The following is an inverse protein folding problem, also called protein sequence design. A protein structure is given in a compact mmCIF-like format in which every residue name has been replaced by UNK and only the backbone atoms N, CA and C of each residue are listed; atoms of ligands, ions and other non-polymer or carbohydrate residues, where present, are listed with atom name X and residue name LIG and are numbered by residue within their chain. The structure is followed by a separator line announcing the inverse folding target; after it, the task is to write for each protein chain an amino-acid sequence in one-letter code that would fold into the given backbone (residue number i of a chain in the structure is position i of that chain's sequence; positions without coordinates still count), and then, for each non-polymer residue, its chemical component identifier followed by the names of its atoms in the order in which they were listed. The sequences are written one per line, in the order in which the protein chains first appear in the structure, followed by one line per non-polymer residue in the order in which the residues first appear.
data_IF_143408048960
#
_entry.id   IF_143408048960
#
_cell.length_a   1.000
_cell.length_b   1.000
_cell.length_c   1.000
_cell.angle_alpha   90.00
_cell.angle_beta   90.00
_cell.angle_gamma   90.00
#
_symmetry.space_group_name_H-M   'P 1'
#
loop_
_entity.id
_entity.type
_entity.pdbx_description
1 polymer ?
#
# COMPACT_ATOMS: atom_id res chain seq x y z
N UNK A 1 33.70 -6.70 22.35
CA UNK A 1 32.69 -7.55 21.41
C UNK A 1 31.48 -7.07 21.23
N UNK A 2 31.00 -6.68 22.89
CA UNK A 2 29.36 -6.90 22.92
C UNK A 2 28.99 -5.33 22.47
N UNK A 3 29.66 -4.15 22.44
CA UNK A 3 29.27 -2.99 21.88
C UNK A 3 28.72 -2.86 19.88
N UNK A 4 29.88 -3.03 19.46
CA UNK A 4 29.14 -3.71 17.79
C UNK A 4 28.01 -4.49 18.08
N UNK A 5 27.40 -5.68 18.83
CA UNK A 5 26.13 -5.94 18.70
C UNK A 5 25.00 -5.40 19.54
N UNK A 6 25.15 -4.61 20.33
CA UNK A 6 24.39 -3.53 20.70
C UNK A 6 24.01 -2.63 19.83
N UNK A 7 25.21 -1.83 18.75
CA UNK A 7 24.91 -1.01 18.16
C UNK A 7 24.14 -1.26 16.67
N UNK A 8 24.50 -2.91 16.57
CA UNK A 8 23.63 -2.73 15.39
C UNK A 8 22.68 -3.87 16.16
N UNK A 9 21.84 -3.96 16.79
CA UNK A 9 20.57 -4.21 17.68
C UNK A 9 20.03 -3.01 17.74
N UNK A 10 20.40 -1.81 18.40
CA UNK A 10 19.46 -0.45 18.00
C UNK A 10 19.38 0.25 16.53
N UNK A 11 20.41 0.14 15.48
CA UNK A 11 20.02 0.44 13.97
C UNK A 11 19.52 -0.60 13.75
N UNK A 12 19.17 -2.06 13.85
CA UNK A 12 18.48 -2.74 12.85
C UNK A 12 17.09 -2.30 13.46
N UNK A 13 16.96 -1.90 14.69
CA UNK A 13 15.87 -1.15 15.43
C UNK A 13 15.07 -0.03 14.79
N UNK A 14 15.85 0.94 14.81
CA UNK A 14 16.00 2.13 14.07
C UNK A 14 15.19 1.84 12.62
N UNK A 15 16.22 0.74 11.71
CA UNK A 15 16.04 0.39 10.70
C UNK A 15 14.51 0.25 10.76
N UNK A 16 13.69 -0.76 11.35
CA UNK A 16 12.96 -1.11 10.92
C UNK A 16 11.65 -0.14 11.66
N UNK A 17 11.94 0.56 12.29
CA UNK A 17 11.46 1.95 13.14
C UNK A 17 10.76 2.69 11.18
N UNK A 18 11.97 3.12 11.43
CA UNK A 18 12.08 4.01 10.03
C UNK A 18 11.31 3.61 8.43
N UNK A 19 11.60 2.20 8.71
CA UNK A 19 10.49 1.04 7.72
C UNK A 19 9.22 1.55 7.58
N UNK A 20 8.82 1.06 9.23
CA UNK A 20 7.24 1.03 9.54
C UNK A 20 6.86 2.76 10.01
N UNK A 21 7.91 3.50 10.08
CA UNK A 21 7.09 4.96 10.12
C UNK A 21 6.21 5.62 9.31
N UNK A 22 6.68 5.27 8.12
CA UNK A 22 5.65 6.10 6.43
C UNK A 22 4.33 5.05 6.40
N UNK A 23 4.38 3.78 6.52
CA UNK A 23 3.02 3.27 7.16
C UNK A 23 1.97 3.81 7.98
N UNK A 24 2.60 3.66 9.09
CA UNK A 24 2.00 4.63 10.30
C UNK A 24 1.33 5.76 9.91
N UNK A 25 2.50 6.45 9.28
CA UNK A 25 1.92 8.07 9.11
C UNK A 25 0.84 7.67 8.29
N UNK A 26 0.97 7.16 6.95
CA UNK A 26 0.13 7.24 5.97
C UNK A 26 -1.33 6.28 6.57
N UNK A 27 -1.41 5.67 7.59
CA UNK A 27 -2.63 4.83 8.12
C UNK A 27 -3.31 5.95 8.76
N UNK A 28 -2.01 6.77 9.77
CA UNK A 28 -3.23 7.52 10.59
C UNK A 28 -3.69 9.37 9.86
N UNK A 29 -2.77 9.67 8.88
CA UNK A 29 -3.22 10.51 8.02
C UNK A 29 -4.44 10.31 7.01
N UNK A 30 -4.66 8.88 6.80
CA UNK A 30 -5.57 8.65 6.04
C UNK A 30 -7.05 8.29 6.90
N UNK A 31 -6.65 8.08 8.14
CA UNK A 31 -8.40 7.97 9.31
C UNK A 31 -8.63 9.15 9.95
N UNK A 32 -7.60 10.26 9.55
CA UNK A 32 -7.94 11.77 10.12
C UNK A 32 -8.47 12.12 8.91
N UNK A 33 -8.03 12.44 7.88
CA UNK A 33 -8.96 12.73 6.70
C UNK A 33 -10.13 12.08 6.39
N UNK A 34 -10.05 10.60 6.25
CA UNK A 34 -11.85 10.22 6.62
C UNK A 34 -12.32 10.57 7.57
N UNK A 35 -11.75 11.01 8.50
CA UNK A 35 -13.11 11.61 9.92
C UNK A 35 -13.42 12.77 9.90
N UNK A 36 -12.31 14.02 8.96
CA UNK A 36 -12.68 15.04 8.77
C UNK A 36 -13.56 15.26 7.64
N UNK A 37 -14.03 14.36 6.58
CA UNK A 37 -14.64 13.94 5.75
C UNK A 37 -16.30 13.74 6.00
N UNK A 38 -16.26 12.67 7.17
CA UNK A 38 -17.24 12.36 7.90
C UNK A 38 -18.16 13.25 8.81
N UNK A 39 -16.91 14.08 9.08
CA UNK A 39 -17.59 15.28 10.08
C UNK A 39 -18.08 16.14 9.63
N UNK A 40 -17.72 16.82 8.43
CA UNK A 40 -18.37 17.54 7.60
C UNK A 40 -19.62 17.58 6.82
N UNK A 41 -19.63 16.34 6.17
CA UNK A 41 -21.16 15.49 6.24
C UNK A 41 -22.02 15.85 6.91
N UNK A 42 -21.77 15.27 8.37
CA UNK A 42 -22.74 15.00 9.41
C UNK A 42 -23.02 16.50 10.02
N UNK A 43 -21.57 17.06 9.94
CA UNK A 43 -21.91 18.77 10.85
C UNK A 43 -22.82 20.06 10.06
N UNK A 44 -22.23 19.63 8.32
CA UNK A 44 -23.42 20.45 7.88
C UNK A 44 -24.81 20.56 7.97
N UNK A 45 -25.43 20.06 9.55
CA UNK A 45 -26.34 20.13 9.78
C UNK A 45 -27.21 21.76 9.65
N UNK A 46 -28.31 22.11 9.71
CA UNK A 46 -28.72 23.10 9.10
C UNK A 46 -28.41 24.61 9.98
N UNK A 47 -27.90 25.77 8.98
CA UNK A 47 -27.86 26.94 9.94
C UNK A 47 -29.11 27.70 9.76
N UNK A 48 -30.69 27.47 9.21
CA UNK A 48 -31.87 27.40 8.82
C UNK A 48 -32.71 27.25 9.13
N UNK A 49 -33.93 27.45 10.02
CA UNK A 49 -34.60 27.14 10.79
C UNK A 49 -35.51 26.21 9.38
N UNK A 50 -35.60 27.01 8.51
CA UNK A 50 -36.91 26.73 7.49
C UNK A 50 -36.47 25.63 6.17
N UNK A 51 -35.31 24.87 6.96
CA UNK A 51 -34.88 23.63 5.77
C UNK A 51 -35.43 22.38 6.23
N UNK A 52 -36.78 22.47 6.06
CA UNK A 52 -37.96 21.33 7.14
C UNK A 52 -38.30 20.33 5.61
N UNK A 53 -37.45 20.39 4.59
CA UNK A 53 -37.74 19.43 3.38
C UNK A 53 -36.49 19.03 3.06
N UNK A 54 -36.18 17.24 3.39
CA UNK A 54 -35.61 16.55 2.78
C UNK A 54 -35.27 15.42 3.11
N UNK A 55 -36.39 14.58 3.53
CA UNK A 55 -35.22 13.06 3.73
C UNK A 55 -34.34 12.51 2.55
N UNK A 56 -34.37 13.22 1.52
CA UNK A 56 -33.33 13.31 0.34
C UNK A 56 -31.89 13.86 1.30
N UNK A 57 -31.54 14.57 1.95
CA UNK A 57 -30.97 14.79 2.79
C UNK A 57 -30.14 14.04 3.56
N UNK A 58 -30.80 13.22 4.40
CA UNK A 58 -30.14 12.12 5.35
C UNK A 58 -30.30 11.04 4.59
N UNK A 59 -30.48 10.32 3.47
CA UNK A 59 -30.50 9.78 2.47
C UNK A 59 -28.82 10.03 1.85
N UNK A 60 -29.09 10.79 1.32
CA UNK A 60 -27.98 11.03 0.69
C UNK A 60 -26.66 11.04 1.55
N UNK A 61 -26.59 11.82 2.76
CA UNK A 61 -25.97 11.52 3.94
C UNK A 61 -25.05 10.35 4.30
N UNK A 62 -26.04 9.61 4.46
CA UNK A 62 -26.15 7.99 4.74
C UNK A 62 -25.71 7.37 3.42
N UNK A 63 -25.84 7.66 2.06
CA UNK A 63 -25.37 6.65 0.61
C UNK A 63 -23.91 7.32 0.93
N UNK A 64 -23.85 8.81 1.21
CA UNK A 64 -22.70 9.01 0.74
C UNK A 64 -21.19 8.58 2.15
N UNK A 65 -21.84 8.49 3.43
CA UNK A 65 -21.14 7.71 4.40
C UNK A 65 -21.15 6.24 4.41
N UNK A 66 -21.73 5.77 3.61
CA UNK A 66 -21.58 4.23 3.38
C UNK A 66 -20.63 3.76 2.35
N UNK A 67 -20.85 4.97 1.16
CA UNK A 67 -19.60 4.86 -0.01
C UNK A 67 -18.17 4.90 0.40
N UNK A 68 -18.24 6.03 1.01
CA UNK A 68 -16.77 6.30 1.56
C UNK A 68 -16.41 5.34 2.73
N UNK A 69 -17.28 4.84 3.22
CA UNK A 69 -16.37 3.66 4.55
C UNK A 69 -16.13 2.33 3.70
N UNK A 70 -17.00 2.01 2.16
CA UNK A 70 -16.97 1.09 1.39
C UNK A 70 -15.34 1.12 1.08
N UNK A 71 -15.42 2.10 0.33
CA UNK A 71 -13.86 2.52 -0.65
C UNK A 71 -12.71 2.92 0.61
N UNK A 72 -13.32 2.80 1.91
CA UNK A 72 -12.12 3.38 2.83
C UNK A 72 -11.95 1.68 3.22
N UNK A 73 -12.63 0.68 3.50
CA UNK A 73 -12.28 -0.88 3.85
C UNK A 73 -11.65 -1.59 2.58
N UNK A 74 -11.93 -1.01 1.13
CA UNK A 74 -11.54 -1.61 -0.01
C UNK A 74 -10.17 -1.84 0.51
N UNK A 75 -10.00 -0.09 0.30
CA UNK A 75 -8.30 0.40 0.44
C UNK A 75 -7.33 -0.40 1.48
N UNK A 76 -7.75 -0.22 2.58
CA UNK A 76 -7.26 -1.01 3.48
C UNK A 76 -6.71 -2.25 3.67
N UNK A 77 -8.19 -3.14 2.90
CA UNK A 77 -7.76 -5.01 2.37
C UNK A 77 -6.88 -4.71 1.17
N UNK A 78 -6.84 -4.32 0.20
CA UNK A 78 -5.82 -4.20 -1.00
C UNK A 78 -4.15 -3.92 -0.54
N UNK A 79 -4.08 -2.72 0.58
CA UNK A 79 -3.06 -2.22 0.89
C UNK A 79 -2.39 -3.79 1.90
N UNK A 80 -3.27 -4.00 3.01
CA UNK A 80 -3.18 -5.45 3.51
C UNK A 80 -2.49 -6.67 2.40
N UNK A 81 -3.50 -7.10 2.16
CA UNK A 81 -2.75 -8.23 0.70
C UNK A 81 -1.56 -7.42 -0.22
N UNK A 82 -1.78 -6.60 -0.39
CA UNK A 82 -0.22 -5.96 -0.96
C UNK A 82 1.29 -6.02 -0.17
N UNK A 83 0.79 -5.71 1.38
CA UNK A 83 2.19 -5.87 2.45
C UNK A 83 2.37 -7.70 2.60
N UNK A 84 1.14 -8.40 2.76
CA UNK A 84 1.51 -9.57 2.77
C UNK A 84 2.06 -10.52 1.68
N UNK A 85 1.94 -9.62 0.70
CA UNK A 85 2.13 -10.38 -0.44
C UNK A 85 4.00 -10.06 -0.77
N UNK A 86 4.62 -11.00 -0.37
CA UNK A 86 5.75 -11.03 -0.84
C UNK A 86 6.09 -10.61 -2.21
N UNK A 87 6.92 -9.85 -2.61
CA UNK A 87 7.55 -9.46 -4.26
C UNK A 87 8.74 -10.73 -4.64
N UNK A 88 9.32 -11.24 -3.71
CA UNK A 88 10.42 -12.32 -3.86
C UNK A 88 10.38 -13.06 -4.57
N UNK A 89 11.04 -13.50 -5.76
CA UNK A 89 10.62 -14.77 -6.37
C UNK A 89 11.41 -16.01 -5.98
N UNK A 90 12.35 -15.87 -4.68
CA UNK A 90 12.40 -16.94 -3.91
C UNK A 90 12.05 -18.07 -3.39
N UNK A 91 12.03 -18.83 -3.56
CA UNK A 91 11.12 -20.15 -3.66
C UNK A 91 10.24 -20.41 -4.84
N UNK A 92 10.53 -19.54 -6.01
CA UNK A 92 9.54 -19.86 -7.22
C UNK A 92 10.47 -20.97 -7.82
N UNK A 93 9.48 -22.42 -8.33
CA UNK A 93 10.44 -23.10 -9.03
C UNK A 93 10.02 -22.76 -10.29
N UNK A 94 11.54 -21.92 -11.35
CA UNK A 94 11.69 -21.55 -12.49
C UNK A 94 11.62 -22.58 -13.29
N UNK A 95 12.14 -23.56 -13.80
CA UNK A 95 11.60 -24.88 -14.47
C UNK A 95 12.93 -24.72 -15.29
N UNK A 96 14.19 -24.99 -14.91
CA UNK A 96 15.39 -25.58 -15.84
C UNK A 96 15.40 -25.36 -17.02
N UNK A 97 13.76 -26.59 -17.44
CA UNK A 97 14.09 -27.18 -18.93
C UNK A 97 13.96 -25.56 -20.04
N UNK A 98 14.89 -25.24 -20.15
CA UNK A 98 15.65 -24.00 -20.66
C UNK A 98 15.28 -22.80 -20.57
N UNK A 99 17.00 -22.51 -20.11
CA UNK A 99 16.89 -21.83 -19.73
C UNK A 99 17.20 -20.31 -21.22
N UNK A 100 15.74 -19.85 -21.36
CA UNK A 100 15.69 -19.33 -22.10
C UNK A 100 16.29 -18.16 -22.77
N UNK A 101 16.67 -17.50 -23.80
CA UNK A 101 17.19 -15.92 -23.64
C UNK A 101 16.88 -14.99 -23.04
N UNK A 102 17.99 -14.58 -22.47
CA UNK A 102 17.80 -13.28 -21.58
C UNK A 102 17.68 -13.37 -19.91
N UNK A 103 18.08 -14.85 -19.57
CA UNK A 103 18.39 -15.20 -18.52
C UNK A 103 19.59 -14.59 -17.77
N UNK A 104 19.53 -13.67 -16.16
CA UNK A 104 20.87 -13.37 -15.91
C UNK A 104 20.94 -13.83 -14.34
N UNK A 105 22.38 -13.89 -13.94
CA UNK A 105 22.17 -14.70 -12.76
C UNK A 105 22.27 -13.09 -11.70
N UNK A 106 22.04 -13.15 -10.56
CA UNK A 106 21.63 -11.91 -9.59
C UNK A 106 22.78 -12.67 -8.59
N UNK A 107 24.17 -11.98 -8.57
CA UNK A 107 25.42 -12.79 -7.79
C UNK A 107 24.60 -12.40 -6.24
N UNK A 108 24.01 -11.24 -5.79
CA UNK A 108 23.90 -10.71 -4.37
C UNK A 108 22.62 -12.03 -3.56
N UNK A 109 21.84 -12.42 -4.81
CA UNK A 109 20.67 -13.20 -4.58
C UNK A 109 21.23 -14.85 -4.58
N UNK A 110 22.36 -15.09 -5.20
CA UNK A 110 23.18 -16.41 -5.63
C UNK A 110 21.66 -17.26 -6.45
N UNK A 111 21.01 -16.52 -7.16
CA UNK A 111 19.88 -17.09 -8.14
C UNK A 111 19.64 -17.10 -9.75
N UNK A 112 19.33 -17.51 -10.49
CA UNK A 112 18.64 -16.69 -11.93
C UNK A 112 17.80 -16.53 -12.09
N UNK A 113 17.95 -15.41 -12.56
CA UNK A 113 16.27 -14.17 -12.95
C UNK A 113 16.08 -14.02 -14.27
N UNK A 114 14.81 -14.71 -14.12
CA UNK A 114 14.57 -14.24 -15.31
C UNK A 114 14.56 -13.15 -16.38
N UNK A 115 13.98 -12.81 -17.75
CA UNK A 115 14.35 -11.51 -18.24
C UNK A 115 12.59 -10.78 -17.64
N UNK A 116 13.10 -9.56 -17.29
CA UNK A 116 12.73 -8.46 -16.81
C UNK A 116 12.53 -8.62 -14.57
N UNK A 117 13.32 -9.39 -14.33
CA UNK A 117 13.59 -9.55 -13.11
C UNK A 117 14.85 -8.56 -12.74
N UNK A 118 14.32 -7.82 -11.65
CA UNK A 118 15.86 -6.92 -10.77
C UNK A 118 15.83 -7.12 -9.56
N UNK A 119 17.23 -6.97 -9.14
CA UNK A 119 17.47 -6.51 -7.82
C UNK A 119 16.95 -5.81 -7.71
N UNK A 120 16.38 -5.68 -6.01
CA UNK A 120 15.75 -4.12 -5.57
C UNK A 120 16.83 -4.37 -4.11
N UNK A 121 18.08 -3.15 -4.01
CA UNK A 121 18.70 -2.98 -2.85
C UNK A 121 17.97 -2.61 -1.53
N UNK A 122 17.24 -1.95 -1.75
CA UNK A 122 16.58 -1.30 -0.31
C UNK A 122 15.64 -2.82 0.27
N UNK A 123 15.13 -3.72 -0.72
CA UNK A 123 14.13 -5.08 -0.07
C UNK A 123 15.12 -6.19 -0.12
N UNK A 124 16.75 -5.98 -0.66
CA UNK A 124 18.08 -7.31 -0.54
C UNK A 124 17.04 -8.32 -1.25
N UNK A 125 15.97 -8.20 -1.86
CA UNK A 125 15.80 -9.32 -3.21
C UNK A 125 15.23 -9.50 -4.51
N UNK A 126 15.29 -10.25 -5.00
CA UNK A 126 15.04 -10.06 -6.48
C UNK A 126 13.55 -10.31 -6.98
N UNK A 127 13.15 -9.00 -7.60
CA UNK A 127 11.71 -9.26 -7.87
C UNK A 127 11.48 -9.02 -9.71
N UNK A 128 10.24 -10.15 -9.79
CA UNK A 128 9.75 -10.51 -11.18
C UNK A 128 9.30 -8.80 -11.58
N UNK A 129 9.48 -8.94 -12.71
CA UNK A 129 8.89 -7.12 -13.26
C UNK A 129 8.79 -6.09 -12.03
N UNK A 130 10.09 -5.95 -11.75
CA UNK A 130 10.25 -4.90 -10.57
C UNK A 130 9.47 -3.84 -11.64
N UNK A 131 8.75 -2.52 -10.52
CA UNK A 131 8.50 -1.83 -11.38
C UNK A 131 9.16 -0.95 -10.57
N UNK A 132 9.09 -0.35 -8.84
CA UNK A 132 9.88 0.25 -8.66
C UNK A 132 9.52 0.17 -6.71
N UNK A 133 10.48 0.38 -5.83
CA UNK A 133 10.78 0.27 -4.74
C UNK A 133 9.51 1.55 -4.14
N UNK A 134 8.49 1.47 -3.43
CA UNK A 134 7.66 2.04 -3.17
C UNK A 134 7.94 2.51 -1.48
N UNK A 135 8.18 3.59 -1.35
CA UNK A 135 8.36 4.31 -0.15
C UNK A 135 6.98 4.41 1.05
N UNK A 136 6.13 4.79 -0.06
CA UNK A 136 5.12 4.58 0.53
C UNK A 136 4.90 3.36 2.09
N UNK A 137 4.87 2.16 0.92
CA UNK A 137 4.65 0.94 1.56
C UNK A 137 6.00 -0.01 2.20
N UNK A 138 6.88 0.65 1.98
CA UNK A 138 7.99 -0.01 2.33
C UNK A 138 9.11 -1.02 1.65
N UNK A 139 7.93 -1.55 0.28
CA UNK A 139 8.04 -2.97 -0.60
C UNK A 139 8.33 -2.55 -1.99
N UNK A 140 9.15 -3.44 -2.66
CA UNK A 140 8.67 -3.31 -3.89
C UNK A 140 7.03 -3.38 -4.76
N UNK A 141 7.17 -3.00 -5.51
CA UNK A 141 5.63 -3.38 -6.40
C UNK A 141 6.72 -4.09 -7.46
N UNK A 142 5.96 -5.54 -7.91
CA UNK A 142 6.20 -6.35 -8.85
C UNK A 142 4.96 -6.94 -8.80
N UNK A 143 5.69 -8.29 -9.91
CA UNK A 143 4.30 -8.51 -10.51
C UNK A 143 3.21 -9.29 -9.68
N UNK A 144 3.67 -10.37 -8.50
CA UNK A 144 2.72 -10.64 -7.34
C UNK A 144 1.90 -10.01 -6.77
N UNK A 145 2.25 -8.63 -6.14
CA UNK A 145 1.66 -7.54 -5.70
C UNK A 145 0.77 -6.45 -6.51
N UNK A 146 1.07 -6.27 -8.03
CA UNK A 146 0.91 -4.96 -9.14
C UNK A 146 -0.86 -4.71 -8.90
N UNK A 147 -1.43 -6.21 -9.10
CA UNK A 147 -3.19 -5.97 -8.71
C UNK A 147 -3.45 -5.15 -7.53
N UNK A 148 -2.85 -5.38 -6.24
CA UNK A 148 -3.29 -5.09 -5.14
C UNK A 148 -2.45 -3.42 -5.24
N UNK A 149 -1.97 -3.30 -5.58
CA UNK A 149 -1.01 -2.00 -5.79
C UNK A 149 -1.94 -0.62 -7.07
N UNK A 150 -2.30 -1.27 -8.07
CA UNK A 150 -3.35 -0.92 -8.92
C UNK A 150 -4.92 -0.43 -7.85
N UNK A 151 -5.33 -1.68 -7.67
CA UNK A 151 -6.41 -1.55 -6.73
C UNK A 151 -6.84 -0.19 -6.08
N UNK A 152 -5.69 -0.08 -4.67
CA UNK A 152 -5.47 0.74 -4.02
C UNK A 152 -5.32 2.17 -4.54
N UNK A 153 -5.23 2.11 -5.84
CA UNK A 153 -4.66 3.46 -6.57
C UNK A 153 -5.93 4.07 -6.96
N UNK A 154 -7.09 2.90 -7.41
CA UNK A 154 -8.10 3.08 -8.37
C UNK A 154 -9.17 3.83 -6.80
N UNK A 155 -8.86 2.77 -6.22
CA UNK A 155 -10.09 3.32 -5.07
C UNK A 155 -10.36 4.99 -4.15
N UNK A 156 -8.73 5.38 -4.46
CA UNK A 156 -8.17 6.45 -3.90
C UNK A 156 -8.30 7.41 -4.86
N UNK A 157 -8.04 7.37 -6.40
CA UNK A 157 -8.36 7.95 -7.14
C UNK A 157 -10.19 8.27 -7.21
N UNK A 158 -11.00 7.51 -6.69
CA UNK A 158 -12.11 7.53 -7.08
C UNK A 158 -12.58 8.28 -5.99
N UNK A 159 -11.96 7.70 -4.42
CA UNK A 159 -12.46 8.55 -3.15
C UNK A 159 -12.14 10.30 -3.54
N UNK A 160 -11.06 10.82 -4.16
CA UNK A 160 -11.19 12.08 -4.46
C UNK A 160 -12.26 12.45 -5.39
N UNK A 161 -12.61 12.06 -6.34
CA UNK A 161 -13.74 12.52 -7.68
C UNK A 161 -15.02 12.81 -7.17
N UNK A 162 -15.61 12.04 -6.02
CA UNK A 162 -17.12 12.00 -5.22
C UNK A 162 -16.96 13.49 -4.65
N UNK A 163 -15.54 14.43 -4.18
CA UNK A 163 -15.68 15.54 -3.71
C UNK A 163 -15.76 16.51 -4.65
N UNK A 164 -16.07 16.29 -5.66
CA UNK A 164 -16.21 17.56 -7.06
C UNK A 164 -17.52 17.77 -6.89
#
# INVERSE_FOLDING_TARGET
MTWFSFAGRVWDRVEKTCLHLPIVLNTVLVFSITAEVSYLVLVEAPLQPDQKKTQWSTVWKTLHLLVQYFMFGNIIWNASLFLKTSPSIQGVFLGSEGMAQGWRFCYTCETHTPPRCSHCYDCKVCVLRRDHHCVFFGQCVGFRNYRYFLSCLLFMWTGSSSSS
#
